data_IF_170690268074
#
_entry.id   IF_170690268074
#
_cell.length_a   1.000
_cell.length_b   1.000
_cell.length_c   1.000
_cell.angle_alpha   90.00
_cell.angle_beta   90.00
_cell.angle_gamma   90.00
#
_symmetry.space_group_name_H-M   'P 1'
#
loop_
_entity.id
_entity.type
_entity.pdbx_description
1 polymer ?
#
# COMPACT_ATOMS: atom_id res chain seq x y z
N UNK A 1 -9.69 -34.31 -29.55
CA UNK A 1 -9.31 -34.29 -28.86
C UNK A 1 -9.40 -33.71 -27.75
N UNK A 2 -9.95 -33.41 -27.69
CA UNK A 2 -10.04 -33.08 -27.28
C UNK A 2 -10.16 -32.97 -26.00
N UNK A 3 -9.28 -33.54 -25.57
CA UNK A 3 -9.31 -33.51 -24.72
C UNK A 3 -8.61 -32.62 -24.34
N UNK A 4 -7.72 -31.91 -24.33
CA UNK A 4 -7.23 -30.73 -23.78
C UNK A 4 -8.15 -30.20 -22.89
N UNK A 5 -9.51 -29.83 -23.46
CA UNK A 5 -10.69 -29.75 -22.52
C UNK A 5 -11.14 -30.12 -21.53
N UNK A 6 -10.18 -31.28 -21.15
CA UNK A 6 -10.67 -32.14 -20.12
C UNK A 6 -9.49 -30.85 -18.85
N UNK A 7 -8.21 -30.47 -19.76
CA UNK A 7 -8.05 -29.84 -18.64
C UNK A 7 -8.53 -28.63 -17.99
N UNK A 8 -8.94 -28.54 -17.29
CA UNK A 8 -9.69 -27.43 -16.19
C UNK A 8 -8.68 -25.95 -16.80
N UNK A 9 -9.59 -25.12 -17.58
CA UNK A 9 -8.75 -23.76 -17.76
C UNK A 9 -8.49 -23.55 -16.51
N UNK A 10 -6.65 -23.30 -16.75
CA UNK A 10 -5.82 -22.68 -15.52
C UNK A 10 -6.11 -21.49 -15.69
N UNK A 11 -7.37 -20.85 -15.08
CA UNK A 11 -7.72 -19.79 -14.68
C UNK A 11 -6.66 -19.32 -13.22
N UNK A 12 -6.26 -18.66 -13.74
CA UNK A 12 -4.88 -18.02 -12.77
C UNK A 12 -5.62 -16.28 -12.23
N UNK A 13 -6.46 -16.71 -10.86
CA UNK A 13 -6.40 -15.53 -10.52
C UNK A 13 -5.61 -15.38 -9.22
N UNK A 14 -5.40 -13.97 -8.68
CA UNK A 14 -4.78 -13.38 -7.70
C UNK A 14 -5.49 -12.62 -7.00
N UNK A 15 -6.11 -12.19 -5.47
CA UNK A 15 -6.59 -10.96 -5.11
C UNK A 15 -5.73 -9.97 -5.31
N UNK A 16 -6.26 -8.85 -5.57
CA UNK A 16 -5.62 -7.43 -5.71
C UNK A 16 -5.89 -6.86 -4.23
N UNK A 17 -4.96 -6.42 -4.04
CA UNK A 17 -4.79 -5.20 -2.54
C UNK A 17 -4.19 -4.18 -3.30
N UNK A 18 -4.65 -3.06 -2.97
CA UNK A 18 -4.21 -1.72 -3.09
C UNK A 18 -3.62 -1.20 -1.76
N UNK A 19 -2.16 -0.41 -1.79
CA UNK A 19 -1.95 0.03 -0.80
C UNK A 19 -1.36 1.60 -0.92
N UNK A 20 -1.50 2.34 -0.11
CA UNK A 20 -1.43 3.83 0.45
C UNK A 20 -0.13 3.61 0.62
N UNK A 21 0.62 5.17 -0.31
CA UNK A 21 1.78 5.53 0.39
C UNK A 21 1.41 6.86 0.72
N UNK A 22 1.17 6.92 2.26
CA UNK A 22 0.98 8.20 2.63
C UNK A 22 1.82 8.94 3.38
N UNK A 23 2.49 10.11 3.10
CA UNK A 23 3.52 10.81 3.84
C UNK A 23 3.12 12.07 4.27
N UNK A 24 3.25 12.62 5.48
CA UNK A 24 3.29 13.22 6.07
C UNK A 24 4.52 13.97 6.78
N UNK A 25 4.40 15.24 6.98
CA UNK A 25 5.38 15.90 7.61
C UNK A 25 7.10 15.12 6.88
N UNK A 26 7.01 14.59 5.93
CA UNK A 26 8.38 13.83 5.35
C UNK A 26 8.82 12.35 5.61
N UNK A 27 7.26 11.84 6.72
CA UNK A 27 7.58 10.65 7.09
C UNK A 27 6.39 9.82 6.60
N UNK A 28 6.73 8.15 6.21
CA UNK A 28 5.52 7.47 5.41
C UNK A 28 4.96 6.77 6.77
N UNK A 29 3.68 6.72 6.65
CA UNK A 29 3.40 5.57 7.78
C UNK A 29 2.80 4.02 7.19
N UNK A 30 3.92 3.28 8.38
CA UNK A 30 3.68 2.16 7.84
C UNK A 30 2.95 1.36 9.31
N UNK A 31 2.50 0.08 8.64
CA UNK A 31 2.26 -0.65 9.85
C UNK A 31 2.99 -1.99 10.09
N UNK A 32 2.75 -2.39 10.96
CA UNK A 32 3.62 -3.78 11.20
C UNK A 32 2.57 -4.90 11.41
N UNK A 33 2.75 -6.05 10.85
CA UNK A 33 1.76 -7.01 10.64
C UNK A 33 2.34 -8.25 11.58
N UNK A 34 1.78 -8.75 11.53
CA UNK A 34 2.10 -10.69 12.73
C UNK A 34 3.03 -11.30 12.00
N UNK A 35 3.75 -11.15 11.03
CA UNK A 35 4.94 -11.58 10.53
C UNK A 35 6.20 -11.00 11.07
N UNK A 36 5.92 -9.88 11.50
CA UNK A 36 7.07 -8.70 11.95
C UNK A 36 7.75 -8.16 10.74
N UNK A 37 7.06 -7.86 10.12
CA UNK A 37 6.97 -6.96 8.62
C UNK A 37 6.72 -5.93 8.51
N UNK A 38 7.20 -4.43 8.20
CA UNK A 38 6.38 -3.22 7.98
C UNK A 38 5.98 -3.31 6.62
N UNK A 39 4.64 -2.69 6.25
CA UNK A 39 3.73 -2.82 5.32
C UNK A 39 3.38 -1.11 5.36
N UNK A 40 2.65 -1.17 3.95
CA UNK A 40 1.79 0.37 3.54
C UNK A 40 0.37 -0.07 4.08
N UNK A 41 -0.31 0.48 4.47
CA UNK A 41 -1.47 0.69 5.10
C UNK A 41 -2.71 0.17 3.52
N UNK A 42 -3.54 -0.11 3.67
CA UNK A 42 -4.32 -0.60 2.85
C UNK A 42 -4.99 -2.57 2.89
N UNK A 43 -5.63 -2.37 1.82
CA UNK A 43 -6.20 -4.15 2.02
C UNK A 43 -7.03 -4.48 0.55
N UNK A 44 -7.81 -5.31 0.87
CA UNK A 44 -8.32 -6.06 -0.41
C UNK A 44 -8.90 -5.50 -1.46
N UNK A 45 -9.25 -5.07 -2.50
CA UNK A 45 -9.83 -4.42 -3.59
C UNK A 45 -11.39 -5.47 -3.45
N UNK A 46 -12.61 -4.85 -2.99
CA UNK A 46 -13.40 -5.88 -3.06
C UNK A 46 -14.42 -5.48 -5.03
N UNK A 47 -15.39 -6.39 -4.80
CA UNK A 47 -15.91 -6.47 -6.00
C UNK A 47 -17.28 -5.10 -6.11
N UNK A 48 -17.06 -4.64 -7.30
CA UNK A 48 -17.87 -3.07 -7.36
C UNK A 48 -17.21 -2.01 -6.94
N UNK A 49 -15.70 -2.29 -6.39
CA UNK A 49 -15.83 -1.34 -5.51
C UNK A 49 -14.41 -0.49 -6.12
N UNK A 50 -13.84 1.16 -6.38
CA UNK A 50 -12.76 1.42 -7.12
C UNK A 50 -11.96 1.36 -6.44
N UNK A 51 -10.10 1.21 -6.82
CA UNK A 51 -9.08 1.43 -6.20
C UNK A 51 -9.43 2.59 -5.03
N UNK A 52 -9.27 3.31 -5.54
CA UNK A 52 -9.31 4.85 -5.02
C UNK A 52 -10.53 5.02 -4.00
N UNK A 53 -11.30 4.29 -4.38
CA UNK A 53 -12.31 4.24 -2.61
C UNK A 53 -12.03 2.79 -1.65
N UNK A 54 -11.38 2.04 -2.29
CA UNK A 54 -11.12 1.05 -1.63
C UNK A 54 -9.65 1.50 -0.49
N UNK A 55 -8.49 2.29 -0.99
CA UNK A 55 -8.08 2.78 -0.30
C UNK A 55 -7.88 4.07 0.73
N UNK A 56 -8.85 4.59 0.54
CA UNK A 56 -9.75 5.60 1.38
C UNK A 56 -10.64 4.90 2.40
N UNK A 57 -11.25 4.08 2.13
CA UNK A 57 -12.02 3.12 3.25
C UNK A 57 -11.10 2.43 4.05
N UNK A 58 -10.09 1.54 3.80
CA UNK A 58 -9.36 0.53 4.30
C UNK A 58 -8.52 1.81 5.22
N UNK A 59 -7.91 3.03 4.50
CA UNK A 59 -6.88 3.72 5.60
C UNK A 59 -7.94 4.45 6.79
N UNK A 60 -8.64 4.76 6.19
CA UNK A 60 -9.96 4.86 7.62
C UNK A 60 -10.04 4.00 8.71
N UNK A 61 -10.52 2.56 8.02
CA UNK A 61 -10.81 1.28 8.98
C UNK A 61 -9.63 1.17 9.62
N UNK A 62 -8.49 0.95 9.19
CA UNK A 62 -7.18 0.73 10.22
C UNK A 62 -6.73 1.75 10.62
N UNK A 63 -6.52 3.10 10.64
CA UNK A 63 -5.73 4.21 10.61
C UNK A 63 -6.44 5.37 11.40
N UNK A 64 -7.93 5.18 11.17
CA UNK A 64 -8.72 6.44 11.45
C UNK A 64 -8.53 7.58 10.74
N UNK A 65 -7.60 7.41 9.71
CA UNK A 65 -6.82 8.86 9.00
C UNK A 65 -7.68 8.99 7.89
N UNK A 66 -8.37 10.60 7.78
CA UNK A 66 -8.66 10.83 5.94
C UNK A 66 -7.72 11.25 5.27
N UNK A 67 -8.09 10.27 4.33
CA UNK A 67 -6.50 10.87 2.70
C UNK A 67 -7.79 11.03 1.56
N UNK A 68 -7.07 11.54 1.05
CA UNK A 68 -7.05 11.93 -0.64
C UNK A 68 -5.68 10.93 -1.40
N UNK A 69 -6.77 10.06 -2.21
CA UNK A 69 -5.66 8.79 -2.71
C UNK A 69 -5.35 10.12 -4.60
N UNK A 70 -4.05 9.78 -4.50
CA UNK A 70 -3.39 10.44 -5.83
C UNK A 70 -3.29 9.42 -6.82
N UNK A 71 -1.66 9.40 -7.60
CA UNK A 71 -1.85 8.69 -8.61
C UNK A 71 -1.36 7.41 -8.00
N UNK A 72 -1.55 6.56 -9.28
CA UNK A 72 -1.01 4.82 -9.22
C UNK A 72 0.72 4.88 -9.28
N UNK A 73 0.95 4.41 -8.35
CA UNK A 73 2.92 4.33 -8.50
C UNK A 73 3.63 3.22 -9.14
N UNK A 74 2.77 2.24 -8.64
CA UNK A 74 3.04 0.89 -9.00
C UNK A 74 2.44 -0.26 -8.65
N UNK A 75 2.72 -1.30 -9.48
CA UNK A 75 2.06 -2.53 -9.53
C UNK A 75 3.16 -3.63 -9.75
N UNK A 76 2.56 -4.87 -8.49
CA UNK A 76 3.78 -5.70 -8.62
C UNK A 76 3.16 -7.08 -8.19
N UNK A 77 3.36 -8.25 -8.27
CA UNK A 77 3.06 -9.63 -7.39
C UNK A 77 3.58 -9.97 -6.72
N UNK A 78 3.43 -9.81 -5.16
CA UNK A 78 3.68 -10.45 -4.15
C UNK A 78 3.84 -12.02 -4.04
N UNK A 79 4.70 -12.82 -3.44
CA UNK A 79 4.12 -13.94 -3.17
C UNK A 79 4.84 -14.07 -1.72
N UNK A 80 3.56 -14.45 -1.08
CA UNK A 80 3.90 -14.15 0.71
C UNK A 80 4.51 -15.47 1.17
N UNK A 81 3.85 -16.45 0.66
CA UNK A 81 4.07 -18.31 1.13
C UNK A 81 3.92 -19.06 -0.21
N UNK A 82 3.78 -19.63 0.34
CA UNK A 82 3.59 -21.05 -0.96
C UNK A 82 1.65 -21.00 -0.76
N UNK A 83 1.52 -21.17 -1.76
CA UNK A 83 -0.20 -20.71 -2.69
C UNK A 83 -0.77 -19.68 -2.12
N UNK A 84 0.16 -18.52 -1.96
CA UNK A 84 -0.41 -16.81 -1.18
C UNK A 84 0.35 -16.14 -1.96
N UNK A 85 -0.15 -15.80 -3.30
CA UNK A 85 0.19 -14.82 -3.98
C UNK A 85 -1.07 -13.78 -4.49
N UNK A 86 -0.34 -12.78 -4.20
CA UNK A 86 -1.45 -11.40 -4.50
C UNK A 86 -0.96 -10.74 -5.29
N UNK A 87 -1.04 -9.65 -6.17
CA UNK A 87 -1.54 -8.37 -7.38
C UNK A 87 -0.96 -7.33 -6.24
N UNK A 88 0.09 -6.51 -5.85
CA UNK A 88 -0.01 -5.20 -4.94
C UNK A 88 -0.05 -3.92 -6.08
N UNK A 89 -1.02 -3.01 -5.71
CA UNK A 89 -0.84 -1.88 -6.71
C UNK A 89 -0.61 -0.63 -5.66
N UNK A 90 -0.29 0.03 -5.51
CA UNK A 90 0.05 1.40 -4.96
C UNK A 90 0.12 2.25 -5.58
N UNK A 91 -0.77 3.37 -4.43
CA UNK A 91 -0.58 4.64 -4.86
C UNK A 91 0.11 6.22 -3.81
N UNK A 92 0.25 6.95 -4.18
CA UNK A 92 0.52 8.20 -3.59
C UNK A 92 -0.79 8.99 -3.02
N UNK A 93 -0.58 8.91 -1.51
CA UNK A 93 -1.92 9.56 -1.05
C UNK A 93 -1.32 11.07 -0.41
N UNK A 94 -2.47 11.76 -0.17
CA UNK A 94 -2.30 13.17 0.83
C UNK A 94 -3.02 13.14 2.05
N UNK A 95 -2.43 13.33 3.56
CA UNK A 95 -3.32 13.37 4.54
C UNK A 95 -3.96 14.62 4.52
N UNK A 96 -5.86 14.40 5.26
CA UNK A 96 -6.48 15.29 5.22
C UNK A 96 -6.70 16.02 6.57
N UNK A 97 -5.39 16.11 6.97
CA UNK A 97 -5.46 16.95 8.51
C UNK A 97 -4.46 16.08 9.36
N UNK A 98 -4.30 16.62 10.69
CA UNK A 98 -3.10 16.40 11.69
C UNK A 98 -3.53 15.43 12.73
N UNK A 99 -4.54 14.72 12.36
CA UNK A 99 -5.08 13.90 13.79
C UNK A 99 -4.16 12.63 14.14
N UNK A 100 -3.94 11.82 14.92
CA UNK A 100 -2.86 11.25 15.46
C UNK A 100 -3.80 9.48 14.42
N UNK A 101 -2.77 8.98 13.98
CA UNK A 101 -3.86 7.45 13.78
C UNK A 101 -3.84 6.75 14.86
N UNK A 102 -4.86 5.75 14.62
CA UNK A 102 -5.50 4.83 15.88
C UNK A 102 -4.67 3.34 15.09
N UNK A 103 -3.98 2.88 15.98
CA UNK A 103 -3.79 1.41 15.82
C UNK A 103 -5.08 0.25 15.90
N UNK A 104 -5.02 -0.34 14.75
CA UNK A 104 -6.02 -1.38 14.49
C UNK A 104 -6.02 -2.47 15.47
N UNK A 105 -7.08 -3.54 15.63
CA UNK A 105 -6.23 -4.75 15.72
C UNK A 105 -5.94 -6.27 14.97
N UNK A 106 -5.49 -5.16 13.84
CA UNK A 106 -5.59 -6.41 13.03
C UNK A 106 -3.73 -6.13 12.68
N UNK A 107 -3.40 -5.09 13.40
CA UNK A 107 -1.87 -4.93 13.33
C UNK A 107 -1.61 -4.76 14.67
N UNK A 108 0.24 -5.02 14.91
CA UNK A 108 0.99 -4.88 15.90
C UNK A 108 1.77 -3.77 16.44
N UNK A 109 1.49 -2.78 15.05
CA UNK A 109 2.06 -1.52 15.93
C UNK A 109 2.03 -0.80 14.84
N UNK A 110 2.75 0.93 14.65
CA UNK A 110 2.20 1.62 13.36
C UNK A 110 2.98 2.79 13.83
N UNK A 111 3.34 3.58 12.78
CA UNK A 111 4.57 4.59 12.97
C UNK A 111 5.05 5.21 11.63
N UNK A 112 5.28 6.71 11.76
CA UNK A 112 6.09 7.60 10.47
C UNK A 112 7.63 7.13 10.39
N UNK A 113 8.10 6.75 9.52
CA UNK A 113 9.04 6.72 9.46
C UNK A 113 9.91 7.77 8.38
N UNK A 114 11.10 8.12 8.08
CA UNK A 114 11.57 9.19 7.46
C UNK A 114 11.93 7.98 6.02
N UNK A 115 12.21 8.69 4.91
CA UNK A 115 12.51 7.81 4.00
C UNK A 115 14.07 7.06 3.93
N UNK A 116 14.87 7.52 4.74
CA UNK A 116 16.33 6.93 5.46
C UNK A 116 15.92 5.86 6.20
N UNK A 117 15.01 5.78 7.42
CA UNK A 117 14.76 4.75 8.19
C UNK A 117 14.29 3.62 7.03
N UNK A 118 13.19 3.77 6.22
CA UNK A 118 12.54 3.08 5.55
C UNK A 118 13.44 2.06 4.82
N UNK A 119 14.68 2.39 4.59
CA UNK A 119 16.20 1.69 4.03
C UNK A 119 16.27 0.66 4.70
N UNK A 120 16.30 0.75 5.78
CA UNK A 120 16.82 -0.81 6.87
C UNK A 120 15.57 -1.38 7.48
N UNK A 121 14.75 -0.79 7.14
CA UNK A 121 13.04 -1.89 7.70
C UNK A 121 13.12 -3.09 7.33
N UNK A 122 12.42 -3.90 7.66
CA UNK A 122 11.86 -5.68 7.15
C UNK A 122 10.71 -5.05 6.33
N UNK A 123 10.65 -4.91 5.37
CA UNK A 123 9.88 -5.26 4.17
C UNK A 123 9.76 -5.17 2.76
N UNK A 124 8.86 -5.71 2.11
CA UNK A 124 9.11 -6.02 0.77
C UNK A 124 9.67 -4.91 -0.01
N UNK A 125 10.72 -4.99 -0.83
CA UNK A 125 11.64 -4.50 -1.36
C UNK A 125 10.13 -3.88 -2.73
N UNK A 126 9.50 -3.83 -2.94
CA UNK A 126 8.29 -3.58 -3.87
C UNK A 126 7.40 -2.18 -3.33
N UNK A 127 7.43 -2.74 -1.72
CA UNK A 127 6.78 -1.37 -1.01
C UNK A 127 7.61 -0.27 -1.03
N UNK A 128 9.53 -0.60 -0.56
CA UNK A 128 10.10 0.46 -0.88
C UNK A 128 10.49 0.86 -2.00
N UNK A 129 10.24 0.16 -3.19
CA UNK A 129 10.52 1.33 -3.81
C UNK A 129 9.27 2.37 -4.88
N UNK A 130 7.69 1.52 -4.03
CA UNK A 130 6.72 2.69 -4.28
C UNK A 130 7.26 3.79 -3.00
N UNK A 131 7.51 3.62 -2.05
CA UNK A 131 7.87 4.96 -1.05
C UNK A 131 8.80 5.66 -1.79
N UNK A 132 10.02 4.93 -2.44
CA UNK A 132 11.06 6.14 -2.96
C UNK A 132 10.30 6.75 -3.77
N UNK A 133 9.51 6.26 -4.91
CA UNK A 133 9.18 6.97 -6.16
C UNK A 133 8.28 8.13 -5.63
N UNK A 134 7.49 7.80 -4.52
CA UNK A 134 6.22 9.10 -4.03
C UNK A 134 6.79 10.15 -3.20
N UNK A 135 7.90 9.78 -2.68
CA UNK A 135 8.86 10.72 -1.88
C UNK A 135 9.71 11.83 -3.14
N UNK A 136 9.97 10.96 -4.48
CA UNK A 136 10.46 11.52 -5.29
C UNK A 136 9.78 12.83 -5.79
N UNK A 137 8.80 12.18 -6.24
CA UNK A 137 7.55 13.34 -6.71
C UNK A 137 7.57 14.46 -5.93
N UNK A 138 6.79 13.81 -4.57
CA UNK A 138 6.44 15.10 -3.51
C UNK A 138 7.46 15.98 -3.41
N UNK A 139 8.79 15.75 -3.48
CA UNK A 139 9.99 16.41 -3.16
C UNK A 139 10.03 17.73 -4.49
N UNK A 140 9.88 17.49 -5.34
CA UNK A 140 9.50 18.44 -6.68
C UNK A 140 8.08 19.10 -6.34
N UNK A 141 7.05 18.52 -6.00
CA UNK A 141 5.84 19.33 -5.71
C UNK A 141 6.14 20.56 -5.29
N UNK A 142 7.05 20.11 -3.86
CA UNK A 142 7.28 20.86 -2.68
C UNK A 142 8.23 22.05 -3.36
N UNK A 143 9.25 21.67 -4.00
CA UNK A 143 10.16 22.44 -4.69
C UNK A 143 9.02 23.78 -5.36
N UNK A 144 8.16 23.33 -6.43
CA UNK A 144 7.25 23.98 -6.70
C UNK A 144 6.06 24.88 -5.82
N UNK A 145 5.87 24.29 -4.78
CA UNK A 145 4.78 25.53 -4.37
C UNK A 145 5.67 26.29 -3.55
N UNK A 146 6.80 26.12 -2.93
CA UNK A 146 7.59 27.48 -1.98
C UNK A 146 8.02 28.40 -3.37
N UNK A 147 7.94 28.29 -4.48
CA UNK A 147 8.10 29.53 -5.47
C UNK A 147 6.89 30.10 -5.34
#
# INVERSE_FOLDING_TARGET
MTQMSNAAPTVRAFPVSVKAVLVRHGRVLLLKNERQEWELPGGKLELGEEPQACIAREITEETGLPVTTGPILDAWQYHISEGRDVLIITYGCHPEGNQSPVLSNEHKDIGFFTQAEVASLNMPTGYKHSIQSWFARLGTDDIEARD
#
